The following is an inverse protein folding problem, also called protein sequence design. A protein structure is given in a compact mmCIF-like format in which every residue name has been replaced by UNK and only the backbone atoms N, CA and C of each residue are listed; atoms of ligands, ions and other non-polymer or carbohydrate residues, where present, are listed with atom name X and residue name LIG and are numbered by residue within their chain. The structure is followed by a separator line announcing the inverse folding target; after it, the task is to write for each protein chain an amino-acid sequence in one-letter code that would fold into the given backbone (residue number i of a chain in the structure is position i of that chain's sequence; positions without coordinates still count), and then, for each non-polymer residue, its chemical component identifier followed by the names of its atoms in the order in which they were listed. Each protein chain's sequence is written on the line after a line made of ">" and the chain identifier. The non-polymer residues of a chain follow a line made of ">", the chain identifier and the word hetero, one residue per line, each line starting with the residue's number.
data_IF_095100564177
#
_entry.id   IF_095100564177
#
_cell.length_a   1.000
_cell.length_b   1.000
_cell.length_c   1.000
_cell.angle_alpha   90.00
_cell.angle_beta   90.00
_cell.angle_gamma   90.00
#
_symmetry.space_group_name_H-M   'P 1'
#
loop_
_entity.id
_entity.type
_entity.pdbx_description
1 polymer ?
#
# COMPACT_ATOMS: atom_id res chain seq x y z
N UNK A 1 4.66 -40.00 -29.85
CA UNK A 1 3.86 -39.36 -29.10
C UNK A 1 4.37 -39.12 -27.81
N UNK A 2 4.47 -39.82 -27.37
CA UNK A 2 5.03 -39.45 -25.58
C UNK A 2 5.93 -38.84 -26.01
N UNK A 3 7.44 -38.16 -26.77
CA UNK A 3 8.04 -37.25 -27.03
C UNK A 3 7.36 -35.87 -27.22
N UNK A 4 6.39 -35.40 -27.78
CA UNK A 4 5.63 -34.62 -27.53
C UNK A 4 5.35 -34.09 -26.56
N UNK A 5 4.80 -35.00 -25.68
CA UNK A 5 3.93 -34.75 -24.38
C UNK A 5 4.84 -34.39 -23.52
N UNK A 6 6.06 -34.93 -23.44
CA UNK A 6 7.17 -34.46 -22.01
C UNK A 6 7.86 -33.30 -22.69
N UNK A 7 7.83 -32.77 -24.18
CA UNK A 7 8.29 -31.33 -24.49
C UNK A 7 7.33 -30.57 -24.08
N UNK A 8 6.01 -30.54 -24.45
CA UNK A 8 4.83 -29.58 -24.02
C UNK A 8 4.71 -29.58 -22.61
N UNK A 9 4.73 -30.78 -21.53
CA UNK A 9 4.59 -30.66 -20.29
C UNK A 9 6.29 -30.02 -19.29
N UNK A 10 7.54 -30.20 -20.04
CA UNK A 10 8.60 -29.30 -19.89
C UNK A 10 8.63 -28.38 -19.85
N UNK A 11 8.00 -27.76 -21.33
CA UNK A 11 7.76 -26.39 -21.46
C UNK A 11 6.64 -25.47 -20.70
N UNK A 12 5.61 -26.55 -20.59
CA UNK A 12 4.55 -25.42 -19.01
C UNK A 12 5.27 -25.50 -17.53
N UNK A 13 5.75 -26.38 -17.02
CA UNK A 13 6.48 -26.45 -16.22
C UNK A 13 7.32 -25.54 -15.80
N UNK A 14 8.49 -25.25 -17.00
CA UNK A 14 9.64 -24.15 -17.10
C UNK A 14 8.47 -22.90 -17.28
N UNK A 15 8.08 -22.82 -18.02
CA UNK A 15 7.04 -21.78 -18.01
C UNK A 15 6.25 -20.89 -16.94
N UNK A 16 5.68 -21.81 -16.15
CA UNK A 16 5.00 -21.41 -15.25
C UNK A 16 6.22 -21.19 -14.13
N UNK A 17 7.46 -21.91 -13.60
CA UNK A 17 8.69 -21.62 -12.75
C UNK A 17 9.42 -20.16 -13.35
N UNK A 18 9.57 -20.33 -14.81
CA UNK A 18 10.25 -18.92 -15.07
C UNK A 18 9.44 -17.78 -14.84
N UNK A 19 8.95 -17.60 -15.45
CA UNK A 19 7.96 -16.01 -15.42
C UNK A 19 8.09 -15.57 -14.01
N UNK A 20 7.87 -15.89 -13.36
CA UNK A 20 7.86 -15.34 -11.73
C UNK A 20 8.77 -15.06 -11.55
N UNK A 21 10.39 -16.25 -11.60
CA UNK A 21 11.97 -15.69 -11.63
C UNK A 21 12.43 -14.07 -12.54
N UNK A 22 11.75 -15.11 -13.78
CA UNK A 22 12.34 -13.68 -15.04
C UNK A 22 10.98 -12.29 -14.44
N UNK A 23 10.29 -12.05 -13.90
CA UNK A 23 8.91 -10.86 -13.42
C UNK A 23 10.26 -10.28 -11.93
N UNK A 24 10.70 -10.75 -11.16
CA UNK A 24 11.38 -10.67 -9.86
C UNK A 24 12.71 -9.93 -10.79
N UNK A 25 13.67 -10.78 -11.33
CA UNK A 25 15.02 -10.19 -11.70
C UNK A 25 14.79 -8.69 -12.60
N UNK A 26 13.90 -8.66 -13.59
CA UNK A 26 13.40 -7.44 -13.80
C UNK A 26 13.00 -6.53 -13.65
N UNK A 27 12.08 -6.65 -12.12
CA UNK A 27 11.65 -5.75 -10.80
C UNK A 27 13.26 -5.28 -10.24
N UNK A 28 13.96 -6.25 -10.05
CA UNK A 28 15.15 -5.88 -9.42
C UNK A 28 15.79 -5.07 -10.07
N UNK A 29 15.98 -5.41 -11.61
CA UNK A 29 16.70 -4.05 -11.89
C UNK A 29 16.36 -3.07 -12.22
N UNK A 30 15.02 -2.85 -12.97
CA UNK A 30 13.98 -1.59 -12.18
C UNK A 30 14.54 -1.04 -11.48
N UNK A 31 14.08 -1.65 -9.81
CA UNK A 31 15.08 -0.94 -8.57
C UNK A 31 16.08 -0.58 -8.95
N UNK A 32 17.44 -0.78 -8.91
CA UNK A 32 18.73 -0.52 -8.98
C UNK A 32 18.80 0.11 -10.00
N UNK A 33 18.20 0.26 -11.38
CA UNK A 33 18.30 1.23 -12.34
C UNK A 33 17.50 2.47 -11.82
N UNK A 34 16.78 3.01 -10.82
CA UNK A 34 15.85 3.63 -10.41
C UNK A 34 16.70 4.23 -9.45
N UNK A 35 17.27 3.55 -8.47
CA UNK A 35 18.28 4.15 -7.37
C UNK A 35 19.67 4.45 -8.21
N UNK A 36 20.40 4.11 -8.73
CA UNK A 36 21.42 4.94 -9.44
C UNK A 36 20.89 5.88 -10.20
N UNK A 37 19.77 6.40 -11.14
CA UNK A 37 19.51 7.41 -11.94
C UNK A 37 18.92 8.53 -10.66
N UNK A 38 18.24 7.99 -9.38
CA UNK A 38 18.19 9.14 -7.77
C UNK A 38 19.56 9.65 -7.69
N UNK A 39 20.69 8.48 -7.15
CA UNK A 39 21.68 8.57 -6.95
C UNK A 39 22.76 9.62 -7.57
N UNK A 40 22.23 9.70 -8.98
CA UNK A 40 23.13 10.66 -9.97
C UNK A 40 22.42 11.97 -9.85
N UNK A 41 21.38 12.09 -9.44
CA UNK A 41 20.29 13.43 -9.33
C UNK A 41 20.90 14.55 -8.29
N UNK A 42 20.63 13.28 -6.87
CA UNK A 42 21.63 14.10 -5.66
C UNK A 42 23.05 14.04 -5.37
N UNK A 43 23.54 13.92 -6.14
CA UNK A 43 25.00 14.12 -6.49
C UNK A 43 25.29 15.40 -6.80
N UNK A 44 24.41 15.71 -8.29
CA UNK A 44 24.24 16.63 -9.26
C UNK A 44 24.04 17.76 -8.03
N UNK A 45 23.03 17.81 -7.50
CA UNK A 45 22.29 18.49 -6.49
C UNK A 45 23.35 18.97 -5.07
N UNK A 46 23.92 18.26 -4.25
CA UNK A 46 24.49 18.23 -2.90
C UNK A 46 26.15 18.23 -3.55
N UNK A 47 27.10 17.40 -4.44
CA UNK A 47 28.27 17.25 -4.23
C UNK A 47 28.77 16.74 -5.51
N UNK A 48 28.42 18.16 -6.46
CA UNK A 48 28.79 18.77 -7.88
C UNK A 48 30.38 18.33 -8.10
N UNK A 49 30.76 17.40 -8.68
CA UNK A 49 32.77 17.16 -8.79
C UNK A 49 33.00 16.38 -7.47
N UNK A 50 32.74 16.10 -6.61
CA UNK A 50 33.25 15.57 -5.36
C UNK A 50 33.08 13.67 -5.86
N UNK A 51 33.66 12.84 -4.83
CA UNK A 51 33.22 11.80 -4.97
C UNK A 51 32.46 12.13 -3.20
N UNK A 52 30.95 11.68 -3.05
CA UNK A 52 30.48 11.59 -1.72
C UNK A 52 30.92 11.32 -0.96
N UNK A 53 29.97 11.14 0.49
CA UNK A 53 30.68 11.13 1.81
C UNK A 53 30.39 9.61 1.35
N UNK A 54 31.34 8.13 1.72
CA UNK A 54 31.21 6.80 1.45
C UNK A 54 30.13 6.16 2.55
N UNK A 55 30.11 6.77 3.62
CA UNK A 55 28.72 6.85 4.80
C UNK A 55 27.72 6.72 4.16
N UNK A 56 27.05 7.82 3.25
CA UNK A 56 26.27 8.40 2.61
C UNK A 56 25.37 7.30 1.71
N UNK A 57 26.68 6.81 1.25
CA UNK A 57 26.93 5.98 -0.12
C UNK A 57 26.42 4.33 0.48
N UNK A 58 27.18 4.10 1.62
CA UNK A 58 26.92 2.33 2.22
C UNK A 58 25.39 2.64 2.86
N UNK A 59 25.02 3.81 3.37
CA UNK A 59 23.42 3.81 3.82
C UNK A 59 22.43 3.52 2.69
N UNK A 60 22.73 4.84 2.02
CA UNK A 60 21.65 4.40 0.68
C UNK A 60 21.61 3.18 -0.13
N UNK A 61 22.77 2.12 -0.29
CA UNK A 61 22.76 1.01 -1.22
C UNK A 61 21.96 0.07 0.11
N UNK A 62 22.51 0.07 1.21
CA UNK A 62 22.46 -0.77 2.30
C UNK A 62 20.73 -1.11 2.94
N UNK A 63 20.06 0.55 2.79
CA UNK A 63 18.54 0.91 2.89
C UNK A 63 17.72 -0.54 1.43
N UNK A 64 18.18 -0.05 0.17
CA UNK A 64 18.06 -0.58 -1.48
C UNK A 64 18.28 -2.31 -0.84
N UNK A 65 19.38 -2.54 -0.36
CA UNK A 65 19.96 -4.29 0.01
C UNK A 65 18.51 -5.01 0.78
N UNK A 66 18.33 -4.26 1.83
CA UNK A 66 17.42 -4.38 3.06
C UNK A 66 16.01 -4.35 2.76
N UNK A 67 15.64 -3.61 1.50
CA UNK A 67 14.07 -3.90 1.00
C UNK A 67 13.72 -4.60 0.04
N UNK A 68 15.26 -4.92 -1.11
CA UNK A 68 14.82 -6.01 -2.06
C UNK A 68 14.96 -7.73 -0.87
N UNK A 69 15.77 -7.37 -0.16
CA UNK A 69 15.56 -9.03 0.72
C UNK A 69 14.49 -8.84 1.61
N UNK A 70 13.67 -7.76 1.85
CA UNK A 70 12.37 -8.11 2.99
C UNK A 70 11.72 -8.35 1.68
N UNK A 71 11.46 -7.69 0.65
CA UNK A 71 10.35 -7.92 -0.40
C UNK A 71 10.44 -9.29 -0.76
N UNK A 72 12.09 -9.79 -1.12
CA UNK A 72 12.17 -11.45 -1.50
C UNK A 72 11.53 -12.34 -0.52
N UNK A 73 11.77 -12.05 1.23
CA UNK A 73 11.01 -13.49 1.67
C UNK A 73 9.61 -12.94 1.95
N UNK A 74 9.13 -11.88 1.82
CA UNK A 74 7.41 -11.30 2.00
C UNK A 74 6.93 -12.18 0.26
N UNK A 75 7.97 -12.13 -0.73
CA UNK A 75 7.13 -12.95 -1.86
C UNK A 75 7.09 -14.25 -1.93
N UNK A 76 8.39 -14.68 -1.30
CA UNK A 76 8.42 -16.39 -1.52
C UNK A 76 7.30 -16.77 -0.09
N UNK A 77 7.01 -16.33 0.83
CA UNK A 77 6.37 -16.70 1.82
C UNK A 77 4.48 -16.18 1.55
N UNK A 78 4.40 -15.14 0.24
CA UNK A 78 3.13 -14.86 -0.08
C UNK A 78 1.82 -15.92 0.11
N UNK A 79 2.26 -16.88 -0.21
CA UNK A 79 1.38 -18.55 -0.28
C UNK A 79 0.47 -18.68 0.80
N UNK A 80 1.76 -18.76 2.13
CA UNK A 80 1.61 -18.90 3.62
C UNK A 80 0.90 -18.09 4.02
N UNK A 81 0.63 -17.06 4.10
CA UNK A 81 -0.11 -16.05 4.78
C UNK A 81 -1.29 -16.12 5.01
N UNK A 82 -2.26 -17.82 5.62
CA UNK A 82 -3.12 -17.85 6.32
C UNK A 82 -3.14 -17.15 7.36
N UNK A 83 -2.26 -16.71 8.15
CA UNK A 83 -1.93 -16.70 9.19
C UNK A 83 -2.30 -15.00 9.56
N UNK A 84 -3.31 -14.67 9.65
CA UNK A 84 -3.83 -13.10 9.68
C UNK A 84 -2.70 -12.00 11.05
N UNK A 85 -2.21 -12.94 11.58
CA UNK A 85 -0.53 -11.78 12.36
C UNK A 85 0.24 -11.53 11.43
N UNK A 86 0.66 -12.47 10.80
CA UNK A 86 1.74 -11.63 9.29
C UNK A 86 1.63 -10.58 8.36
N UNK A 87 0.17 -10.56 8.14
CA UNK A 87 -0.25 -9.34 7.44
C UNK A 87 0.06 -8.20 7.33
N UNK A 88 0.23 -7.65 8.97
CA UNK A 88 0.66 -6.59 9.40
C UNK A 88 1.53 -6.46 9.07
N UNK A 89 2.67 -7.43 8.68
CA UNK A 89 4.22 -7.25 8.82
C UNK A 89 4.76 -6.96 7.19
N UNK A 90 3.28 -7.48 6.53
CA UNK A 90 3.72 -7.40 4.82
C UNK A 90 2.74 -5.93 4.12
N UNK A 91 2.39 -5.39 5.02
CA UNK A 91 1.53 -4.32 5.22
C UNK A 91 2.75 -3.31 5.46
N UNK A 92 3.28 -3.18 6.01
CA UNK A 92 4.02 -2.34 6.62
C UNK A 92 5.15 -2.78 6.05
N UNK A 93 5.80 -3.85 5.35
CA UNK A 93 7.46 -3.95 4.29
C UNK A 93 6.57 -3.18 2.92
N UNK A 94 5.44 -3.32 2.33
CA UNK A 94 4.82 -2.49 1.30
C UNK A 94 4.57 -1.16 1.60
N UNK A 95 4.06 -0.36 2.72
CA UNK A 95 4.06 0.50 3.33
C UNK A 95 5.17 1.44 2.94
N UNK A 96 6.88 0.84 3.56
CA UNK A 96 7.71 1.66 3.73
C UNK A 96 8.38 1.33 2.55
N UNK A 97 8.13 0.38 1.38
CA UNK A 97 8.55 0.43 0.15
C UNK A 97 8.07 1.72 -1.05
N UNK A 98 6.36 1.38 -0.84
CA UNK A 98 6.35 2.38 -1.33
C UNK A 98 6.29 3.92 -0.97
N UNK A 99 6.96 4.26 0.44
CA UNK A 99 7.12 5.29 1.27
C UNK A 99 8.68 5.79 0.33
N UNK A 100 9.09 5.22 0.06
CA UNK A 100 10.70 5.16 -0.03
C UNK A 100 10.74 5.62 -1.78
N UNK A 101 10.19 4.92 -2.32
CA UNK A 101 9.93 4.35 -4.08
C UNK A 101 9.28 5.42 -4.58
N UNK A 102 8.30 5.60 -4.36
CA UNK A 102 7.33 6.87 -4.82
C UNK A 102 7.70 8.09 -4.94
N UNK A 103 8.59 8.55 -3.61
CA UNK A 103 9.46 9.86 -3.85
C UNK A 103 10.57 9.75 -4.81
N UNK A 104 11.20 8.86 -4.94
CA UNK A 104 12.10 8.66 -5.58
C UNK A 104 11.71 8.53 -7.13
N UNK A 105 10.60 7.63 -7.27
CA UNK A 105 9.79 8.11 -9.00
C UNK A 105 9.78 9.30 -9.60
N UNK A 106 9.34 9.68 -8.59
CA UNK A 106 8.79 11.60 -8.58
C UNK A 106 10.16 12.40 -8.98
N UNK A 107 11.20 12.23 -8.10
CA UNK A 107 12.05 13.16 -8.47
C UNK A 107 12.76 12.37 -10.04
N UNK A 108 13.01 10.71 -10.05
CA UNK A 108 13.49 10.58 -11.13
C UNK A 108 12.81 11.03 -12.28
N UNK A 109 11.81 11.19 -12.32
CA UNK A 109 10.72 11.94 -13.72
C UNK A 109 11.20 13.52 -13.66
N UNK A 110 11.37 14.33 -12.73
CA UNK A 110 11.83 15.50 -12.91
C UNK A 110 12.91 15.67 -12.98
N UNK A 111 13.92 14.61 -12.37
CA UNK A 111 15.41 14.84 -13.43
C UNK A 111 15.63 14.38 -14.48
N UNK A 112 14.29 13.50 -15.21
CA UNK A 112 14.58 13.08 -16.78
C UNK A 112 13.96 14.65 -17.45
N UNK A 113 13.30 15.10 -16.99
CA UNK A 113 12.58 16.29 -17.96
C UNK A 113 13.34 17.04 -17.73
N UNK A 114 14.50 17.14 -16.78
CA UNK A 114 15.78 18.19 -16.56
C UNK A 114 17.23 17.58 -17.74
N UNK A 115 16.97 16.17 -17.90
CA UNK A 115 18.34 15.60 -18.91
C UNK A 115 17.55 16.14 -19.90
N UNK A 116 16.53 15.97 -20.62
CA UNK A 116 15.51 16.32 -21.89
C UNK A 116 15.85 17.63 -22.10
N UNK A 117 15.75 18.55 -21.11
CA UNK A 117 16.22 19.97 -21.27
C UNK A 117 17.41 20.52 -21.72
N UNK A 118 18.44 20.05 -20.65
CA UNK A 118 19.73 19.61 -21.07
C UNK A 118 19.95 19.38 -22.70
N UNK A 119 20.02 18.48 -23.08
CA UNK A 119 19.78 18.34 -24.43
C UNK A 119 19.86 19.33 -25.27
N UNK A 120 18.99 19.59 -25.25
CA UNK A 120 17.78 21.24 -26.25
C UNK A 120 18.83 22.06 -25.85
N UNK A 121 19.70 22.23 -24.67
CA UNK A 121 19.88 23.78 -24.38
C UNK A 121 21.15 24.51 -25.02
N UNK A 122 21.80 23.51 -25.92
CA UNK A 122 22.92 24.66 -26.64
C UNK A 122 22.39 25.14 -28.00
N UNK A 123 21.18 24.18 -28.33
CA UNK A 123 20.17 25.16 -29.43
C UNK A 123 19.96 26.47 -28.93
N UNK A 124 19.90 27.24 -27.25
CA UNK A 124 19.54 27.94 -27.39
C UNK A 124 20.73 28.92 -26.27
N UNK A 125 21.75 28.37 -26.51
CA UNK A 125 22.96 29.27 -26.01
C UNK A 125 23.25 29.36 -24.24
N UNK A 126 22.25 28.10 -23.53
CA UNK A 126 21.89 27.88 -21.84
C UNK A 126 23.12 26.89 -21.50
N UNK A 127 23.03 27.17 -20.46
CA UNK A 127 24.06 26.37 -19.33
C UNK A 127 23.15 25.27 -18.82
N UNK A 128 23.73 23.85 -19.35
CA UNK A 128 22.62 23.25 -19.69
C UNK A 128 22.30 22.41 -17.91
N UNK A 129 23.68 22.63 -17.21
CA UNK A 129 24.08 22.06 -15.49
C UNK A 129 22.97 22.68 -15.20
N UNK A 130 22.98 24.28 -15.06
CA UNK A 130 22.06 25.56 -14.64
C UNK A 130 20.73 25.20 -14.54
N UNK A 131 20.42 24.72 -16.23
CA UNK A 131 19.15 24.20 -16.51
C UNK A 131 18.44 23.07 -16.05
N UNK A 132 19.42 21.97 -15.86
CA UNK A 132 18.86 20.97 -15.05
C UNK A 132 18.28 20.88 -13.65
N UNK A 133 19.63 21.65 -12.64
CA UNK A 133 19.23 22.07 -11.33
C UNK A 133 17.60 22.76 -11.26
N UNK A 134 17.01 23.50 -11.92
CA UNK A 134 15.40 23.98 -11.99
C UNK A 134 14.65 22.95 -12.06
N UNK A 135 14.92 21.51 -12.54
CA UNK A 135 13.78 20.45 -12.36
C UNK A 135 14.45 19.71 -11.23
N UNK A 136 15.47 19.45 -10.71
CA UNK A 136 16.26 18.61 -9.60
C UNK A 136 15.33 19.40 -8.09
N UNK A 137 15.66 20.85 -7.70
CA UNK A 137 15.42 21.36 -6.98
C UNK A 137 13.72 20.82 -6.52
N UNK A 138 12.89 21.63 -7.72
CA UNK A 138 11.58 21.46 -7.62
C UNK A 138 11.39 19.47 -7.14
N UNK A 139 12.01 19.11 -7.81
CA UNK A 139 11.77 16.96 -7.53
C UNK A 139 11.82 16.63 -6.64
N UNK A 140 13.09 16.89 -6.11
CA UNK A 140 13.98 16.57 -4.58
C UNK A 140 12.48 17.50 -3.37
N UNK A 141 11.69 18.91 -3.58
CA UNK A 141 11.00 18.99 -2.94
C UNK A 141 9.67 18.29 -3.06
N UNK A 142 9.51 18.17 -3.99
CA UNK A 142 8.13 17.07 -4.23
C UNK A 142 8.68 16.17 -3.49
N UNK A 143 9.65 15.12 -3.39
CA UNK A 143 10.11 13.85 -2.82
C UNK A 143 10.25 13.80 -1.78
N UNK A 144 10.65 14.76 -1.22
CA UNK A 144 10.58 14.89 0.31
C UNK A 144 8.77 15.36 0.77
N UNK A 145 8.23 15.98 0.06
CA UNK A 145 6.86 16.53 0.11
C UNK A 145 6.01 15.47 0.54
N UNK A 146 6.34 14.64 -0.91
CA UNK A 146 5.55 12.83 -0.91
C UNK A 146 5.93 11.90 0.22
N UNK A 147 7.19 11.82 0.49
CA UNK A 147 7.78 10.80 1.73
C UNK A 147 7.41 11.13 3.38
N UNK A 148 7.24 12.42 3.43
CA UNK A 148 6.48 12.90 4.54
C UNK A 148 5.05 12.61 4.81
N UNK A 149 4.56 12.74 3.46
CA UNK A 149 3.06 12.50 3.16
C UNK A 149 2.46 10.76 3.55
N UNK A 150 3.43 10.34 2.93
CA UNK A 150 3.51 8.63 3.50
C UNK A 150 3.25 8.52 4.48
N UNK A 151 5.10 9.01 5.20
CA UNK A 151 5.18 9.13 6.99
C UNK A 151 4.11 9.13 7.75
N UNK A 152 3.20 10.34 7.72
CA UNK A 152 2.16 10.74 7.91
C UNK A 152 1.04 9.73 8.07
N UNK A 153 0.37 9.17 6.53
CA UNK A 153 -0.56 8.73 6.37
C UNK A 153 -0.34 7.49 7.06
N UNK A 154 1.07 6.42 7.20
CA UNK A 154 1.43 5.46 7.79
C UNK A 154 1.14 5.41 9.58
N UNK A 155 1.63 6.12 9.96
CA UNK A 155 1.69 7.02 11.25
C UNK A 155 0.20 6.85 11.66
N UNK A 156 -0.71 8.00 11.17
CA UNK A 156 -1.80 8.33 11.76
C UNK A 156 -3.19 8.13 10.71
N UNK A 157 -2.75 8.43 9.42
CA UNK A 157 -4.10 8.03 8.56
C UNK A 157 -4.70 6.74 9.02
N UNK A 158 -4.53 5.86 9.52
CA UNK A 158 -5.17 4.15 9.52
C UNK A 158 -6.17 4.48 10.89
N UNK A 159 -5.85 5.17 12.00
CA UNK A 159 -6.53 5.44 12.78
C UNK A 159 -6.66 6.85 13.54
N UNK A 160 -7.10 7.36 12.27
CA UNK A 160 -8.16 8.97 12.37
C UNK A 160 -8.91 8.40 12.04
N UNK A 161 -10.33 7.53 13.12
CA UNK A 161 -11.30 7.50 12.91
C UNK A 161 -12.26 8.98 12.58
N UNK A 162 -13.23 9.35 11.64
CA UNK A 162 -13.64 10.16 11.31
C UNK A 162 -15.31 9.57 11.79
N UNK A 163 -16.26 10.52 12.12
CA UNK A 163 -17.88 10.31 12.03
C UNK A 163 -18.53 11.43 10.70
N UNK A 164 -18.95 10.57 9.78
CA UNK A 164 -19.75 11.88 9.36
C UNK A 164 -21.42 11.29 9.69
N UNK A 165 -21.85 12.72 9.45
CA UNK A 165 -22.91 12.24 9.29
C UNK A 165 -23.79 13.55 8.53
N UNK A 166 -24.80 12.45 8.02
CA UNK A 166 -25.66 13.04 6.90
C UNK A 166 -27.26 12.82 7.86
N UNK A 167 -28.27 13.95 7.16
CA UNK A 167 -29.61 14.11 7.44
C UNK A 167 -30.14 13.84 6.19
N UNK A 168 -31.00 12.50 5.88
CA UNK A 168 -31.65 11.81 4.91
C UNK A 168 -33.25 12.48 5.08
N UNK A 169 -33.81 13.50 4.04
CA UNK A 169 -35.04 13.59 4.06
C UNK A 169 -36.16 12.85 2.96
N UNK A 170 -36.63 12.03 3.32
CA UNK A 170 -37.53 10.87 2.79
C UNK A 170 -39.18 11.32 3.12
N UNK A 171 -39.46 11.88 1.59
CA UNK A 171 -40.96 11.99 1.49
C UNK A 171 -42.20 10.77 2.21
N UNK A 172 -43.04 10.98 2.60
CA UNK A 172 -44.11 10.07 2.96
C UNK A 172 -43.55 8.94 3.95
N UNK A 173 -42.13 8.75 4.15
CA UNK A 173 -41.81 8.45 5.46
C UNK A 173 -42.70 8.24 6.45
N UNK A 174 -43.32 6.71 7.08
CA UNK A 174 -44.06 6.13 8.38
C UNK A 174 -43.38 7.19 9.80
N UNK A 175 -44.27 8.11 10.23
CA UNK A 175 -43.81 8.48 11.59
C UNK A 175 -42.96 7.97 12.71
N UNK A 176 -43.05 6.13 12.41
CA UNK A 176 -42.15 5.81 13.27
C UNK A 176 -40.73 5.00 13.03
N UNK A 177 -40.37 6.20 11.70
CA UNK A 177 -38.95 6.16 11.14
C UNK A 177 -38.00 7.68 11.27
N UNK A 178 -38.95 7.84 12.04
CA UNK A 178 -38.55 9.44 12.23
C UNK A 178 -37.42 9.79 13.36
N UNK A 179 -36.61 10.62 12.87
CA UNK A 179 -35.24 10.18 13.32
C UNK A 179 -34.20 8.99 13.95
N UNK A 180 -34.48 7.70 13.13
CA UNK A 180 -34.23 6.69 12.97
C UNK A 180 -32.83 6.94 12.97
N UNK A 181 -31.89 6.65 13.83
CA UNK A 181 -30.05 6.64 13.70
C UNK A 181 -29.34 5.35 12.77
N UNK A 182 -29.02 5.13 11.70
CA UNK A 182 -28.21 4.48 10.99
C UNK A 182 -26.82 4.62 11.29
N UNK A 183 -26.34 3.73 12.25
CA UNK A 183 -24.54 3.47 11.81
C UNK A 183 -24.38 3.18 10.28
N UNK A 184 -23.61 3.20 9.40
CA UNK A 184 -22.57 2.49 8.46
C UNK A 184 -21.22 1.70 9.11
N UNK A 185 -20.77 1.00 8.80
CA UNK A 185 -19.51 0.32 8.88
C UNK A 185 -18.97 -0.09 7.36
N UNK A 186 -17.66 0.17 7.32
CA UNK A 186 -17.24 -0.85 5.90
C UNK A 186 -15.64 -0.78 5.96
N UNK A 187 -15.65 -1.58 5.33
CA UNK A 187 -13.93 -1.78 4.61
C UNK A 187 -12.64 -1.25 6.25
N UNK A 188 -13.72 -2.66 7.30
CA UNK A 188 -12.57 -2.88 8.41
C UNK A 188 -11.23 -3.11 8.18
N UNK A 189 -10.83 -4.06 7.37
CA UNK A 189 -9.90 -4.83 6.68
C UNK A 189 -9.01 -5.54 8.29
N UNK A 190 -9.99 -5.84 9.52
CA UNK A 190 -9.44 -6.45 10.68
C UNK A 190 -7.78 -7.30 10.44
N UNK A 191 -7.34 -7.99 9.91
CA UNK A 191 -5.91 -8.22 9.78
C UNK A 191 -5.35 -7.12 10.04
N UNK A 192 -5.54 -5.95 9.39
CA UNK A 192 -4.35 -4.37 9.50
C UNK A 192 -4.70 -4.69 11.18
N UNK A 193 -5.33 -4.76 11.97
CA UNK A 193 -5.64 -4.45 13.41
C UNK A 193 -5.42 -5.36 14.60
N UNK A 194 -4.98 -6.45 13.61
CA UNK A 194 -4.41 -7.73 14.24
C UNK A 194 -3.64 -8.01 16.23
N UNK A 195 -2.71 -6.78 15.82
CA UNK A 195 -1.51 -6.42 16.49
C UNK A 195 -2.12 -5.32 17.68
N UNK A 196 -3.29 -4.58 17.19
CA UNK A 196 -2.92 -3.15 17.61
C UNK A 196 -5.29 -3.79 17.96
N UNK A 197 -5.46 -4.77 18.81
CA UNK A 197 -7.22 -4.57 18.92
C UNK A 197 -7.71 -3.25 19.77
N UNK A 198 -7.11 -2.69 20.49
CA UNK A 198 -7.64 -1.39 21.09
C UNK A 198 -7.82 -0.52 20.26
N UNK A 199 -7.87 -0.33 18.60
CA UNK A 199 -8.38 0.24 17.84
C UNK A 199 -9.68 -0.23 17.35
N UNK A 200 -10.09 -1.69 17.20
CA UNK A 200 -11.59 -1.83 17.05
C UNK A 200 -12.16 -1.64 18.49
N UNK A 201 -11.84 -2.10 19.31
CA UNK A 201 -12.50 -1.25 20.71
C UNK A 201 -13.04 0.19 20.84
N UNK A 202 -11.83 0.71 20.09
CA UNK A 202 -12.75 2.61 19.94
C UNK A 202 -13.52 2.56 19.01
N UNK A 203 -13.16 2.09 17.73
CA UNK A 203 -14.69 1.86 17.03
C UNK A 203 -15.77 1.47 17.52
N UNK A 204 -15.83 0.15 18.11
CA UNK A 204 -17.05 -0.07 18.75
C UNK A 204 -17.30 1.00 19.95
N UNK A 205 -16.77 1.64 20.69
CA UNK A 205 -17.34 2.45 21.92
C UNK A 205 -17.85 3.90 21.11
N UNK A 206 -17.53 4.03 19.80
CA UNK A 206 -17.73 5.29 19.44
C UNK A 206 -19.01 5.55 18.76
N UNK A 207 -19.08 3.90 17.77
CA UNK A 207 -20.40 3.61 17.51
C UNK A 207 -21.53 3.26 18.29
N UNK A 208 -21.26 2.84 19.86
CA UNK A 208 -22.23 2.95 20.84
C UNK A 208 -22.68 4.39 21.30
N UNK A 209 -21.14 5.04 21.27
CA UNK A 209 -21.66 6.70 21.57
C UNK A 209 -22.65 7.06 20.83
N UNK A 210 -23.04 6.78 19.67
CA UNK A 210 -23.82 7.37 18.52
C UNK A 210 -24.87 6.91 18.65
N UNK A 211 -25.59 6.18 19.47
CA UNK A 211 -26.86 5.36 20.22
C UNK A 211 -27.53 5.22 19.17
N UNK A 212 -26.80 4.11 17.93
CA UNK A 212 -27.66 3.84 16.93
C UNK A 212 -29.16 2.93 17.16
N UNK A 213 -29.80 3.05 16.19
CA UNK A 213 -30.79 2.15 16.39
C UNK A 213 -30.54 0.98 15.10
N UNK A 214 -30.14 1.18 14.39
CA UNK A 214 -29.45 -0.02 13.48
C UNK A 214 -28.41 0.23 13.25
N UNK A 215 -27.35 -0.50 12.87
CA UNK A 215 -25.93 -0.89 12.11
C UNK A 215 -26.10 -1.81 11.35
N UNK A 216 -25.70 -1.20 9.89
CA UNK A 216 -25.15 -1.78 8.64
C UNK A 216 -23.78 -2.13 8.71
N UNK A 217 -23.09 -2.81 8.01
CA UNK A 217 -21.79 -3.56 7.93
C UNK A 217 -21.94 -3.38 6.41
N UNK A 218 -21.37 -2.73 5.31
CA UNK A 218 -21.40 -2.94 3.99
C UNK A 218 -20.22 -3.69 3.11
N UNK A 219 -19.81 -4.54 4.27
CA UNK A 219 -18.67 -5.82 4.12
C UNK A 219 -17.05 -5.19 3.17
N UNK A 220 -15.98 -6.05 3.41
CA UNK A 220 -14.67 -5.88 3.77
C UNK A 220 -14.61 -5.86 4.65
N UNK A 221 -15.19 -6.46 5.69
CA UNK A 221 -14.30 -7.00 7.46
C UNK A 221 -13.32 -7.56 7.34
N UNK A 222 -13.02 -8.48 6.35
CA UNK A 222 -11.67 -9.28 6.58
C UNK A 222 -11.00 -8.80 4.82
N UNK A 223 -9.59 -9.02 5.06
CA UNK A 223 -8.85 -9.56 3.20
C UNK A 223 -8.99 -10.44 2.39
N UNK A 224 -9.20 -11.49 3.43
CA UNK A 224 -9.22 -12.97 2.46
C UNK A 224 -9.87 -14.06 3.68
N UNK A 225 -9.88 -14.10 4.58
CA UNK A 225 -10.19 -15.18 5.40
C UNK A 225 -11.27 -14.67 6.62
N UNK A 226 -11.96 -15.29 6.91
CA UNK A 226 -13.02 -15.60 8.13
C UNK A 226 -12.39 -15.21 9.14
N UNK A 227 -11.16 -16.21 9.28
CA UNK A 227 -10.53 -16.73 10.85
C UNK A 227 -10.01 -14.81 11.04
N UNK A 228 -9.91 -14.22 10.10
CA UNK A 228 -9.77 -12.80 10.73
C UNK A 228 -10.79 -12.26 11.57
N UNK A 229 -11.81 -12.52 11.87
CA UNK A 229 -12.95 -12.21 13.15
C UNK A 229 -12.81 -12.29 14.31
N UNK A 230 -12.08 -13.93 14.22
CA UNK A 230 -11.91 -14.62 15.32
C UNK A 230 -11.20 -13.90 17.07
N UNK A 231 -10.09 -12.85 16.36
CA UNK A 231 -9.59 -12.32 17.59
C UNK A 231 -10.56 -11.28 17.82
N UNK A 232 -11.36 -10.53 17.04
CA UNK A 232 -12.57 -9.59 17.24
C UNK A 232 -13.79 -9.48 17.64
N UNK A 233 -14.17 -11.15 17.76
CA UNK A 233 -15.35 -11.94 17.86
C UNK A 233 -16.46 -10.93 18.78
N UNK A 234 -15.79 -10.98 20.21
CA UNK A 234 -16.01 -10.24 21.24
C UNK A 234 -16.53 -9.01 21.29
N UNK A 235 -15.26 -8.09 20.82
CA UNK A 235 -15.84 -6.68 20.37
C UNK A 235 -16.51 -6.60 19.45
N UNK A 236 -16.93 -7.52 18.41
CA UNK A 236 -17.79 -6.74 17.86
C UNK A 236 -19.51 -7.10 18.41
N UNK A 237 -19.77 -7.90 19.27
CA UNK A 237 -20.58 -8.11 19.76
C UNK A 237 -21.02 -7.53 20.91
N UNK A 238 -20.11 -6.70 21.29
CA UNK A 238 -20.21 -5.16 22.32
C UNK A 238 -20.86 -4.29 21.63
N UNK A 239 -21.04 -4.19 20.08
CA UNK A 239 -21.85 -3.57 19.28
C UNK A 239 -23.46 -3.35 19.71
N UNK A 240 -24.03 -2.26 20.20
CA UNK A 240 -25.46 -1.73 20.66
C UNK A 240 -26.17 -1.67 19.34
N UNK A 241 -27.17 -1.85 19.10
CA UNK A 241 -28.15 -1.32 17.95
C UNK A 241 -29.86 -2.30 17.94
N UNK A 242 -30.62 -1.41 19.10
CA UNK A 242 -32.19 -2.01 18.70
C UNK A 242 -33.34 -2.55 18.03
N UNK A 243 -32.79 -2.32 16.88
CA UNK A 243 -33.43 -2.91 15.84
C UNK A 243 -32.34 -4.13 14.89
N UNK A 244 -31.16 -3.96 15.64
CA UNK A 244 -30.40 -5.04 15.07
C UNK A 244 -29.02 -4.52 14.13
N UNK A 245 -28.16 -5.93 13.41
CA UNK A 245 -27.26 -5.50 12.99
C UNK A 245 -27.07 -6.10 11.54
N UNK A 246 -26.97 -5.46 10.46
CA UNK A 246 -26.92 -6.51 9.38
C UNK A 246 -25.91 -5.94 8.28
N UNK A 247 -25.64 -7.62 7.70
CA UNK A 247 -24.14 -7.66 7.27
C UNK A 247 -24.30 -7.51 5.52
N UNK A 248 -23.93 -7.39 4.79
CA UNK A 248 -23.39 -7.60 3.45
C UNK A 248 -21.89 -8.15 2.69
N UNK A 249 -22.09 -9.06 2.47
CA UNK A 249 -20.29 -9.42 1.95
C UNK A 249 -19.76 -8.54 0.80
N UNK A 250 -18.96 -7.92 0.95
CA UNK A 250 -17.89 -7.46 0.11
C UNK A 250 -17.33 -8.04 -1.15
N UNK A 251 -16.09 -7.02 -1.78
CA UNK A 251 -15.63 -8.01 -2.52
C UNK A 251 -14.24 -8.78 -1.98
N UNK A 252 -13.84 -8.65 -0.59
CA UNK A 252 -12.96 -9.97 0.08
C UNK A 252 -13.39 -10.58 0.53
N UNK A 253 -14.87 -10.55 1.30
CA UNK A 253 -15.38 -11.77 2.09
C UNK A 253 -15.18 -12.74 0.69
N UNK A 254 -15.15 -12.73 -0.35
CA UNK A 254 -15.29 -13.89 -1.55
C UNK A 254 -13.62 -14.62 -1.55
N UNK A 255 -12.44 -14.04 -0.80
CA UNK A 255 -11.43 -14.55 -0.88
C UNK A 255 -10.55 -14.48 -2.24
N UNK A 256 -11.24 -13.71 -3.27
CA UNK A 256 -10.78 -13.80 -4.35
C UNK A 256 -9.18 -13.18 -5.03
N UNK A 257 -8.59 -12.99 -4.21
CA UNK A 257 -7.50 -12.42 -3.98
C UNK A 257 -6.59 -13.11 -3.61
N UNK A 258 -6.67 -14.46 -2.91
CA UNK A 258 -6.04 -15.55 -2.32
C UNK A 258 -6.40 -17.11 -3.65
N UNK A 259 -5.29 -17.60 -4.06
CA UNK A 259 -5.00 -19.04 -4.64
C UNK A 259 -5.51 -19.96 -4.02
N UNK A 260 -6.66 -20.62 -3.85
CA UNK A 260 -7.15 -21.66 -2.71
C UNK A 260 -6.53 -22.97 -3.50
N UNK A 261 -6.36 -23.82 -2.84
CA UNK A 261 -6.01 -25.31 -3.41
C UNK A 261 -7.55 -25.55 -3.21
N UNK A 262 -7.55 -26.07 -4.89
CA UNK A 262 -8.34 -26.81 -5.32
C UNK A 262 -9.73 -26.55 -4.50
N UNK A 263 -11.03 -26.30 -5.64
CA UNK A 263 -12.15 -26.68 -5.14
C UNK A 263 -12.87 -27.71 -4.74
#
# INVERSE_FOLDING_TARGET
>A
MVKHFNRLFVYAVLNKTMRPILIFILFVIFILGMDLYALRGIQHLFAPGRNGNPLFFYIYWGLTLIMLIALSITGSRFQQLRDPSRFFGIMLIMGIFLMLYIPKLLFNATQLLGDLASLISPLFRHDGGALRKWFLIPGAALGLLTFIAFGMGMARGRTNIKVFRESIQIRELPDSFHGLKIVQLSDIHLAGFYKHPGYIRKVVTMVNQLEPDLICFTGDMVHNFSEEVDPFTDLLNELEAPLGKYAVLGNHEYGAYFNWDSK
#
